data_IF_090014431293
#
_entry.id   IF_090014431293
#
_cell.length_a   1.000
_cell.length_b   1.000
_cell.length_c   1.000
_cell.angle_alpha   90.00
_cell.angle_beta   90.00
_cell.angle_gamma   90.00
#
_symmetry.space_group_name_H-M   'P 1'
#
loop_
_entity.id
_entity.type
_entity.pdbx_description
1 polymer ?
#
# COMPACT_ATOMS: atom_id res chain seq x y z
N UNK A 1 22.18 19.62 -9.96
CA UNK A 1 21.60 18.46 -9.31
C UNK A 1 21.19 17.34 -9.85
N UNK A 2 22.01 15.92 -10.40
CA UNK A 2 20.99 14.91 -11.10
C UNK A 2 20.88 13.73 -10.05
N UNK A 3 19.99 14.14 -9.47
CA UNK A 3 19.35 12.89 -8.22
C UNK A 3 19.06 12.12 -9.26
N UNK A 4 19.51 10.68 -10.23
CA UNK A 4 18.90 10.20 -11.29
C UNK A 4 19.86 8.79 -10.82
N UNK A 5 19.99 8.44 -9.79
CA UNK A 5 20.56 6.78 -9.37
C UNK A 5 19.79 6.05 -8.44
N UNK A 6 18.79 5.49 -8.52
CA UNK A 6 18.15 4.64 -7.51
C UNK A 6 17.23 4.11 -8.78
N UNK A 7 17.35 3.33 -9.62
CA UNK A 7 16.25 2.77 -10.64
C UNK A 7 16.10 1.00 -9.92
N UNK A 8 15.53 1.18 -8.72
CA UNK A 8 14.67 0.02 -8.31
C UNK A 8 13.27 1.22 -8.15
N UNK A 9 12.39 0.37 -8.66
CA UNK A 9 11.19 0.79 -8.82
C UNK A 9 10.65 0.83 -7.54
N UNK A 10 11.18 1.93 -6.82
CA UNK A 10 10.35 2.40 -5.60
C UNK A 10 8.51 2.60 -5.90
N UNK A 11 7.59 2.35 -5.59
CA UNK A 11 6.82 2.94 -5.43
C UNK A 11 6.90 3.59 -4.52
N UNK A 12 6.22 4.79 -5.01
CA UNK A 12 6.46 6.15 -3.77
C UNK A 12 5.16 6.16 -3.06
N UNK A 13 5.41 6.38 -1.95
CA UNK A 13 4.49 6.89 -0.67
C UNK A 13 3.02 6.97 -1.48
N UNK A 14 3.22 7.82 -2.02
CA UNK A 14 1.60 8.15 -2.79
C UNK A 14 0.88 7.81 -3.65
N UNK A 15 2.01 6.44 -4.27
CA UNK A 15 1.56 5.80 -5.12
C UNK A 15 1.09 4.45 -4.32
N UNK A 16 1.75 3.89 -3.59
CA UNK A 16 1.36 3.27 -2.24
C UNK A 16 0.09 3.57 -1.76
N UNK A 17 -0.25 4.59 -1.57
CA UNK A 17 -1.22 5.00 -0.50
C UNK A 17 -2.59 5.08 -1.13
N UNK A 18 -1.84 5.24 -3.00
CA UNK A 18 -3.38 5.00 -3.99
C UNK A 18 -3.49 4.01 -4.12
N UNK A 19 -2.69 2.78 -4.24
CA UNK A 19 -3.13 1.39 -4.26
C UNK A 19 -3.55 0.76 -3.36
N UNK A 20 -3.35 1.04 -1.96
CA UNK A 20 -3.92 0.78 -0.71
C UNK A 20 -5.37 1.29 -0.37
N UNK A 21 -5.42 2.36 -1.25
CA UNK A 21 -6.88 3.26 -1.34
C UNK A 21 -7.82 2.55 -2.16
N UNK A 22 -7.37 2.09 -3.28
CA UNK A 22 -8.26 1.77 -4.35
C UNK A 22 -8.45 0.31 -4.15
N UNK A 23 -7.31 -0.42 -3.49
CA UNK A 23 -7.78 -2.17 -3.15
C UNK A 23 -8.69 -2.10 -1.80
N UNK A 24 -8.73 -1.10 -1.44
CA UNK A 24 -9.65 -0.77 0.51
C UNK A 24 -10.93 -0.82 -0.54
N UNK A 25 -11.36 0.07 -1.27
CA UNK A 25 -12.34 0.69 -1.75
C UNK A 25 -13.01 -0.45 -2.75
N UNK A 26 -12.07 -1.32 -3.52
CA UNK A 26 -12.58 -2.48 -4.12
C UNK A 26 -12.76 -3.46 -3.34
N UNK A 27 -12.12 -3.79 -2.45
CA UNK A 27 -13.12 -4.71 -1.32
C UNK A 27 -14.52 -4.93 -0.77
N UNK A 28 -15.12 -3.57 -1.25
CA UNK A 28 -16.44 -3.24 -0.65
C UNK A 28 -16.22 -3.63 0.84
N UNK A 29 -17.92 -4.05 1.21
CA UNK A 29 -18.01 -3.81 3.08
C UNK A 29 -17.28 -5.04 3.47
N UNK A 30 -16.03 -4.62 3.87
CA UNK A 30 -14.59 -5.92 4.37
C UNK A 30 -14.65 -5.05 6.08
N UNK A 31 -14.64 -6.24 6.87
CA UNK A 31 -14.56 -5.74 8.19
C UNK A 31 -12.86 -5.47 8.31
N UNK A 32 -12.94 -3.96 9.16
CA UNK A 32 -11.69 -3.83 9.31
C UNK A 32 -10.58 -4.51 9.91
N UNK A 33 -10.72 -5.32 10.76
CA UNK A 33 -10.03 -6.15 11.23
C UNK A 33 -9.25 -6.96 10.04
N UNK A 34 -10.11 -7.59 8.75
CA UNK A 34 -9.77 -8.08 7.85
C UNK A 34 -8.72 -7.31 6.94
N UNK A 35 -8.91 -6.16 6.51
CA UNK A 35 -8.98 -5.41 5.69
C UNK A 35 -6.82 -5.54 5.39
N UNK A 36 -6.50 -5.51 6.13
CA UNK A 36 -4.71 -5.01 6.30
C UNK A 36 -3.97 -6.30 5.73
N UNK A 37 -5.46 -7.69 6.24
CA UNK A 37 -4.48 -8.93 5.53
C UNK A 37 -4.81 -9.15 4.01
N UNK A 38 -6.42 -8.60 4.09
CA UNK A 38 -6.64 -8.47 2.34
C UNK A 38 -5.74 -7.74 1.33
N UNK A 39 -5.39 -6.91 1.63
CA UNK A 39 -4.65 -5.42 1.59
C UNK A 39 -3.26 -6.01 1.14
N UNK A 40 -2.93 -7.00 2.14
CA UNK A 40 -0.86 -7.55 1.88
C UNK A 40 -1.14 -8.46 1.42
N UNK A 41 -2.31 -9.40 1.03
CA UNK A 41 -2.01 -10.06 0.23
C UNK A 41 -2.10 -10.26 -1.48
N UNK A 42 -3.15 -9.09 -1.24
CA UNK A 42 -3.09 -8.36 -2.87
C UNK A 42 -1.74 -7.52 -3.11
N UNK A 43 -1.40 -7.33 -2.47
CA UNK A 43 0.00 -6.14 -2.87
C UNK A 43 1.12 -6.95 -2.58
N UNK A 44 0.85 -8.18 -2.06
CA UNK A 44 2.35 -9.44 -1.98
C UNK A 44 2.90 -9.72 -3.35
N UNK A 45 1.81 -9.67 -4.29
CA UNK A 45 2.69 -9.59 -5.47
C UNK A 45 3.10 -8.50 -6.43
N UNK A 46 3.02 -7.28 -5.70
CA UNK A 46 3.47 -6.45 -6.57
C UNK A 46 4.43 -5.03 -5.90
N UNK A 47 4.43 -5.20 -4.17
CA UNK A 47 5.01 -5.08 -3.93
C UNK A 47 5.39 -5.53 -2.26
N UNK A 48 5.95 -6.86 -2.45
CA UNK A 48 6.43 -7.56 -1.43
C UNK A 48 7.55 -7.17 -0.65
N UNK A 49 8.76 -6.15 -1.33
CA UNK A 49 9.65 -5.26 -1.05
C UNK A 49 9.73 -3.91 -0.22
N UNK A 50 8.17 -3.21 -0.38
CA UNK A 50 8.34 -2.25 0.05
C UNK A 50 8.24 -1.95 1.75
N UNK A 51 9.28 -1.35 2.39
CA UNK A 51 9.24 -1.56 3.70
C UNK A 51 8.17 -0.69 4.39
N UNK A 52 7.87 0.49 3.78
CA UNK A 52 6.71 1.30 4.70
C UNK A 52 5.16 0.42 4.35
N UNK A 53 5.20 -0.40 3.71
CA UNK A 53 3.19 -1.21 3.24
C UNK A 53 2.37 -0.50 4.31
N UNK A 54 3.28 -1.61 5.45
CA UNK A 54 2.43 -1.65 6.90
C UNK A 54 2.07 -0.79 7.20
N UNK A 55 3.21 0.51 6.90
CA UNK A 55 3.06 1.52 8.03
C UNK A 55 1.99 2.67 7.38
N UNK A 56 1.74 2.51 6.06
CA UNK A 56 0.82 3.06 5.46
C UNK A 56 -0.46 2.79 5.44
N UNK A 57 -0.84 1.56 4.92
CA UNK A 57 -1.88 0.44 5.35
C UNK A 57 -2.61 1.02 6.53
N UNK A 58 -1.69 0.71 7.92
CA UNK A 58 -2.20 1.33 9.32
C UNK A 58 -2.85 2.79 9.39
N UNK A 59 -1.95 3.65 8.25
CA UNK A 59 -2.51 5.01 8.34
C UNK A 59 -3.76 5.51 7.91
N UNK A 60 -3.87 5.13 6.88
CA UNK A 60 -4.92 4.56 5.66
C UNK A 60 -6.47 4.37 6.63
N UNK A 61 -6.00 3.01 7.27
CA UNK A 61 -7.03 2.15 8.26
C UNK A 61 -7.72 3.12 9.45
N UNK A 62 -6.85 4.11 9.78
CA UNK A 62 -7.23 4.71 10.80
C UNK A 62 -7.95 6.39 10.51
N UNK A 63 -8.01 6.57 9.26
CA UNK A 63 -8.38 7.71 8.43
C UNK A 63 -9.48 7.57 7.98
N UNK A 64 -10.19 6.29 7.86
CA UNK A 64 -11.17 5.31 7.53
C UNK A 64 -12.39 5.42 8.67
#
# INVERSE_FOLDING_TARGET
>A
MADDKDAAYEIDEDTLRALIRDTVGGLGEVAPDTLPHRVRERLKGQLAAHPDIDRILRDILKET
#
